data_IF_598291304431
#
_entry.id   IF_598291304431
#
_cell.length_a   1.000
_cell.length_b   1.000
_cell.length_c   1.000
_cell.angle_alpha   90.00
_cell.angle_beta   90.00
_cell.angle_gamma   90.00
#
_symmetry.space_group_name_H-M   'P 1'
#
loop_
_entity.id
_entity.type
_entity.pdbx_description
1 polymer ?
#
# COMPACT_ATOMS: atom_id res chain seq x y z
N UNK A 1 11.60 5.39 9.56
CA UNK A 1 10.91 6.03 11.03
C UNK A 1 10.46 7.23 11.45
N UNK A 2 11.51 8.28 11.65
CA UNK A 2 11.45 8.88 11.74
C UNK A 2 10.75 10.65 11.04
N UNK A 3 11.44 9.75 9.59
CA UNK A 3 10.80 10.71 9.09
C UNK A 3 9.51 10.33 8.23
N UNK A 4 8.57 9.14 8.50
CA UNK A 4 7.21 8.84 8.54
C UNK A 4 6.57 9.58 9.44
N UNK A 5 7.09 9.93 10.93
CA UNK A 5 6.86 10.23 12.13
C UNK A 5 6.74 11.65 11.48
N UNK A 6 7.30 12.36 11.01
CA UNK A 6 7.21 14.03 10.07
C UNK A 6 6.80 13.95 9.37
N UNK A 7 6.30 13.08 8.32
CA UNK A 7 5.38 12.97 7.05
C UNK A 7 4.07 13.08 7.13
N UNK A 8 3.66 12.49 8.79
CA UNK A 8 1.97 11.97 9.27
C UNK A 8 2.20 13.34 10.62
N UNK A 9 2.83 14.07 11.00
CA UNK A 9 2.37 14.71 12.03
C UNK A 9 1.34 15.15 12.44
N UNK A 10 1.01 15.44 11.46
CA UNK A 10 -0.46 16.26 11.75
C UNK A 10 -1.53 15.65 11.96
N UNK A 11 -1.31 14.10 12.56
CA UNK A 11 -2.52 13.25 13.40
C UNK A 11 -1.72 12.73 13.70
N UNK A 12 -2.37 12.01 14.91
CA UNK A 12 -1.65 10.65 15.52
C UNK A 12 -2.19 9.05 14.67
N UNK A 13 -3.21 8.98 14.17
CA UNK A 13 -3.31 8.26 13.73
C UNK A 13 -2.86 7.31 12.21
N UNK A 14 -2.50 8.28 11.41
CA UNK A 14 -1.14 8.00 10.40
C UNK A 14 0.20 7.49 10.92
N UNK A 15 0.21 8.21 12.31
CA UNK A 15 1.92 7.88 12.80
C UNK A 15 1.95 6.69 13.31
N UNK A 16 0.40 6.57 14.04
CA UNK A 16 0.51 5.33 15.04
C UNK A 16 0.67 4.08 13.60
N UNK A 17 -0.17 4.45 12.89
CA UNK A 17 -0.23 3.00 11.64
C UNK A 17 1.03 3.11 11.13
N UNK A 18 2.10 3.89 10.73
CA UNK A 18 2.84 3.80 9.59
C UNK A 18 4.19 3.21 10.93
N UNK A 19 4.25 3.53 11.98
CA UNK A 19 5.10 3.20 13.22
C UNK A 19 4.63 1.54 13.23
N UNK A 20 3.73 1.00 12.94
CA UNK A 20 3.22 -0.20 13.75
C UNK A 20 3.42 -0.96 11.98
N UNK A 21 3.50 -0.45 11.01
CA UNK A 21 3.41 -1.04 10.01
C UNK A 21 5.05 -1.27 9.77
N UNK A 22 5.89 -0.61 10.72
CA UNK A 22 7.12 -0.48 10.03
C UNK A 22 7.94 -1.45 10.90
N UNK A 23 7.55 -1.93 12.67
CA UNK A 23 7.31 -2.95 13.10
C UNK A 23 6.94 -4.06 12.44
N UNK A 24 5.96 -4.24 12.30
CA UNK A 24 5.15 -5.54 11.65
C UNK A 24 6.20 -5.51 10.60
N UNK A 25 6.61 -4.84 9.81
CA UNK A 25 7.44 -5.60 8.43
C UNK A 25 8.60 -5.61 8.92
N UNK A 26 9.41 -5.41 9.59
CA UNK A 26 10.47 -5.76 10.28
C UNK A 26 10.58 -7.42 10.54
N UNK A 27 9.52 -7.68 11.60
CA UNK A 27 9.24 -9.04 12.29
C UNK A 27 9.14 -9.78 10.77
N UNK A 28 8.05 -9.18 9.79
CA UNK A 28 7.68 -10.29 9.07
C UNK A 28 9.14 -10.51 7.76
N UNK A 29 9.94 -9.77 7.96
CA UNK A 29 11.42 -9.99 7.11
C UNK A 29 11.96 -11.04 8.05
N UNK A 30 12.27 -10.53 9.24
CA UNK A 30 13.00 -11.15 10.00
C UNK A 30 12.54 -12.87 10.65
N UNK A 31 11.32 -13.41 10.34
CA UNK A 31 10.73 -14.54 10.82
C UNK A 31 11.20 -15.67 9.65
N UNK A 32 12.02 -14.44 8.41
CA UNK A 32 12.24 -15.32 7.15
C UNK A 32 13.32 -16.39 7.61
N UNK A 33 13.92 -15.37 8.09
CA UNK A 33 15.26 -16.01 8.54
C UNK A 33 15.51 -17.23 9.61
N UNK A 34 14.84 -17.18 10.20
CA UNK A 34 15.13 -18.49 11.14
C UNK A 34 13.47 -18.95 11.56
N UNK A 35 13.22 -20.55 11.43
CA UNK A 35 11.85 -20.56 11.84
C UNK A 35 11.83 -20.59 13.56
N UNK A 36 12.87 -20.29 14.18
CA UNK A 36 12.55 -19.77 15.45
C UNK A 36 12.38 -18.46 16.07
N UNK A 37 12.33 -16.96 14.74
CA UNK A 37 12.34 -15.72 15.11
C UNK A 37 10.74 -15.83 14.92
N UNK A 38 10.18 -16.91 14.65
CA UNK A 38 8.80 -17.21 14.69
C UNK A 38 8.16 -17.09 15.62
N UNK A 39 8.13 -17.69 16.84
CA UNK A 39 8.16 -17.74 18.09
C UNK A 39 7.54 -16.57 18.87
N UNK A 40 8.27 -15.03 18.39
CA UNK A 40 8.67 -13.86 18.54
C UNK A 40 7.78 -12.94 17.78
N UNK A 41 8.14 -13.24 16.38
CA UNK A 41 7.16 -12.28 15.59
C UNK A 41 5.84 -12.91 15.43
N UNK A 42 5.36 -14.19 15.30
CA UNK A 42 3.78 -14.52 15.31
C UNK A 42 3.39 -13.58 15.72
N UNK A 43 3.14 -13.36 17.29
CA UNK A 43 1.97 -12.96 18.44
C UNK A 43 2.24 -11.39 18.00
N UNK A 44 3.46 -10.67 17.50
CA UNK A 44 3.07 -9.37 16.78
C UNK A 44 2.51 -9.01 15.57
N UNK A 45 2.74 -9.91 14.78
CA UNK A 45 1.85 -10.27 13.58
C UNK A 45 0.40 -9.93 13.22
N UNK A 46 0.28 -10.92 14.85
CA UNK A 46 -1.37 -11.09 15.13
C UNK A 46 -2.08 -9.84 15.60
N UNK A 47 -1.09 -9.23 16.66
CA UNK A 47 -1.75 -8.26 17.37
C UNK A 47 -1.46 -6.95 16.41
N UNK A 48 -0.87 -6.77 15.60
CA UNK A 48 -0.50 -5.83 14.28
C UNK A 48 -1.90 -6.04 13.95
N UNK A 49 -2.36 -6.91 13.37
CA UNK A 49 -3.42 -7.66 12.16
C UNK A 49 -4.79 -6.78 13.10
N UNK A 50 -5.08 -7.33 14.22
CA UNK A 50 -6.04 -7.20 15.16
C UNK A 50 -6.21 -5.31 14.86
N UNK A 51 -5.32 -4.67 15.36
CA UNK A 51 -5.12 -3.14 15.86
C UNK A 51 -5.51 -2.73 14.42
N UNK A 52 -4.65 -2.71 13.25
CA UNK A 52 -4.33 -2.08 11.81
C UNK A 52 -6.41 -2.62 11.52
N UNK A 53 -6.67 -3.58 11.23
CA UNK A 53 -7.85 -4.42 10.25
C UNK A 53 -9.36 -3.86 10.97
N UNK A 54 -9.01 -4.62 12.30
CA UNK A 54 -10.14 -4.48 12.99
C UNK A 54 -10.67 -2.90 13.90
N UNK A 55 -9.53 -2.48 14.34
CA UNK A 55 -9.58 -0.73 14.93
C UNK A 55 -9.19 -0.02 14.44
N UNK A 56 -8.08 -0.32 13.37
CA UNK A 56 -8.42 0.97 12.28
C UNK A 56 -8.57 0.97 10.95
N UNK A 57 -9.03 -0.06 10.34
CA UNK A 57 -9.77 -0.19 9.10
C UNK A 57 -8.47 -0.19 8.13
N UNK A 58 -7.50 -0.29 8.34
CA UNK A 58 -6.42 -0.28 7.50
C UNK A 58 -5.64 -2.09 6.87
N UNK A 59 -5.90 -2.38 5.62
CA UNK A 59 -5.90 -3.47 5.43
C UNK A 59 -4.34 -3.26 5.21
N UNK A 60 -2.80 -3.16 5.27
CA UNK A 60 -1.65 -3.15 4.85
C UNK A 60 -0.48 -4.00 5.26
N UNK A 61 -0.83 -5.11 4.41
CA UNK A 61 0.36 -6.25 4.78
C UNK A 61 1.60 -5.78 5.08
N UNK A 62 1.95 -6.73 6.58
CA UNK A 62 3.17 -6.09 7.13
C UNK A 62 4.35 -6.97 5.83
N UNK A 63 4.14 -8.11 5.14
CA UNK A 63 4.88 -8.05 3.80
C UNK A 63 5.21 -7.21 2.56
N UNK A 64 4.49 -6.19 2.82
CA UNK A 64 4.31 -5.11 1.59
C UNK A 64 5.70 -4.37 1.58
N UNK A 65 6.48 -4.52 0.96
CA UNK A 65 7.88 -3.23 0.71
C UNK A 65 7.32 -1.69 0.60
N UNK A 66 7.58 -1.38 1.64
CA UNK A 66 6.88 0.45 1.16
C UNK A 66 8.25 1.04 1.27
N UNK A 67 9.14 2.12 0.67
CA UNK A 67 10.19 3.17 0.91
C UNK A 67 9.69 4.18 2.10
N UNK A 68 10.59 5.01 2.52
CA UNK A 68 10.81 5.82 3.43
C UNK A 68 9.39 7.11 3.27
N UNK A 69 8.97 8.03 4.38
CA UNK A 69 8.24 9.19 3.89
C UNK A 69 6.68 8.94 3.62
N UNK A 70 6.03 7.78 3.92
CA UNK A 70 4.88 7.05 3.11
C UNK A 70 3.53 7.97 4.41
N UNK A 71 2.73 8.09 3.34
CA UNK A 71 2.03 9.38 3.66
C UNK A 71 0.61 9.13 3.66
N UNK A 72 0.21 8.77 4.56
CA UNK A 72 -1.42 8.62 4.87
C UNK A 72 -2.41 9.48 5.19
N UNK A 73 -3.08 9.71 4.43
CA UNK A 73 -4.45 11.14 4.17
C UNK A 73 -5.74 9.67 4.96
N UNK A 74 -6.64 10.14 5.57
CA UNK A 74 -7.75 9.95 6.21
C UNK A 74 -7.66 7.83 5.89
N UNK A 75 -6.46 7.15 6.19
CA UNK A 75 -6.54 5.98 6.03
C UNK A 75 -7.84 4.80 5.82
N UNK A 76 -8.98 5.26 6.01
CA UNK A 76 -10.19 4.30 6.27
C UNK A 76 -9.75 3.22 5.22
N UNK A 77 -10.33 2.17 4.74
CA UNK A 77 -10.33 1.02 3.68
C UNK A 77 -9.77 1.10 2.78
N UNK A 78 -8.01 1.64 3.42
CA UNK A 78 -6.86 0.94 2.65
C UNK A 78 -6.77 -0.14 2.13
N UNK A 79 -6.47 -0.79 1.48
CA UNK A 79 -5.82 -2.53 1.01
C UNK A 79 -4.36 -2.66 0.12
N UNK A 80 -3.52 -2.88 0.50
CA UNK A 80 -2.15 -3.07 0.56
C UNK A 80 -1.57 -4.48 0.37
N UNK A 81 -1.38 -5.50 -0.71
CA UNK A 81 -1.49 -6.59 -0.64
C UNK A 81 0.13 -6.80 -0.30
N UNK A 82 0.55 -7.82 0.22
CA UNK A 82 1.77 -8.42 0.74
C UNK A 82 3.12 -8.37 -0.35
N UNK A 83 2.13 -8.37 -1.31
CA UNK A 83 3.61 -8.12 -2.80
C UNK A 83 4.05 -7.18 -3.38
N UNK A 84 3.15 -6.20 -3.05
CA UNK A 84 3.12 -4.51 -3.57
C UNK A 84 4.51 -3.96 -2.65
N UNK A 85 5.63 -3.67 -3.83
CA UNK A 85 6.50 -2.56 -3.58
C UNK A 85 6.13 -1.35 -4.01
N UNK A 86 6.56 -0.39 -3.32
CA UNK A 86 6.37 0.88 -3.44
C UNK A 86 7.57 1.98 -2.68
N UNK A 87 7.68 2.71 -3.62
CA UNK A 87 9.41 3.69 -3.33
C UNK A 87 9.14 4.37 -1.99
N UNK A 88 9.81 5.67 -2.23
CA UNK A 88 9.85 6.33 -1.41
C UNK A 88 9.09 7.51 -1.29
N UNK A 89 8.33 8.71 -0.48
CA UNK A 89 7.48 9.36 -0.97
C UNK A 89 6.18 9.62 -1.61
N UNK A 90 5.63 7.81 -0.88
CA UNK A 90 4.49 6.74 -1.52
C UNK A 90 3.09 8.13 -0.68
N UNK A 91 2.39 8.48 -1.13
CA UNK A 91 1.09 9.47 -0.50
C UNK A 91 -0.25 8.30 -1.04
N UNK A 92 -0.80 8.16 0.12
CA UNK A 92 -2.12 7.64 -0.71
C UNK A 92 -3.30 8.62 0.86
N UNK A 93 -4.26 8.08 -0.05
CA UNK A 93 -5.90 8.79 0.15
C UNK A 93 -6.61 7.34 1.19
N UNK A 94 -7.88 7.47 1.29
CA UNK A 94 -8.72 6.28 2.03
C UNK A 94 -9.37 5.70 0.34
N UNK A 95 -9.49 4.52 1.14
CA UNK A 95 -10.36 3.20 0.03
C UNK A 95 -9.40 2.77 -0.70
N UNK A 96 -8.58 3.54 -0.68
CA UNK A 96 -6.59 2.82 -1.89
C UNK A 96 -7.09 1.44 -1.90
N UNK A 97 -7.07 0.79 -2.77
CA UNK A 97 -7.12 -0.49 -3.14
C UNK A 97 -5.25 -0.87 -4.54
N UNK A 98 -4.98 -1.78 -3.78
CA UNK A 98 -3.08 -1.77 -4.51
C UNK A 98 -3.20 -3.35 -4.06
N UNK A 99 -3.40 -4.15 -5.24
CA UNK A 99 -3.41 -5.69 -5.27
C UNK A 99 -3.18 -6.62 -6.87
N UNK A 100 -3.51 -8.08 -6.55
CA UNK A 100 -3.36 -8.43 -7.71
C UNK A 100 -4.45 -8.30 -8.88
N UNK A 101 -4.79 -9.37 -9.90
CA UNK A 101 -6.17 -9.22 -10.80
C UNK A 101 -6.79 -10.33 -10.08
N UNK A 102 -6.32 -11.62 -9.83
CA UNK A 102 -6.96 -12.89 -9.50
C UNK A 102 -6.18 -13.65 -8.70
N UNK A 103 -6.48 -14.88 -8.31
CA UNK A 103 -5.76 -16.37 -7.87
C UNK A 103 -4.26 -17.02 -8.76
N UNK A 104 -4.58 -16.57 -10.12
CA UNK A 104 -3.96 -17.19 -10.52
C UNK A 104 -2.62 -16.74 -11.02
N UNK A 105 -2.48 -15.33 -10.98
CA UNK A 105 -1.58 -14.40 -10.77
C UNK A 105 -1.36 -13.69 -9.49
N UNK A 106 0.09 -13.89 -8.80
CA UNK A 106 -0.11 -13.20 -7.16
C UNK A 106 1.11 -12.09 -7.58
N UNK A 107 1.51 -11.46 -8.78
CA UNK A 107 2.20 -10.51 -9.11
C UNK A 107 1.28 -9.28 -8.99
N UNK A 108 1.90 -8.07 -8.29
CA UNK A 108 1.23 -7.19 -7.61
C UNK A 108 1.72 -5.96 -8.34
N UNK A 109 1.25 -4.64 -8.12
CA UNK A 109 1.85 -3.37 -8.26
C UNK A 109 3.29 -2.75 -7.85
N UNK A 110 4.28 -2.55 -8.89
CA UNK A 110 5.55 -1.82 -8.57
C UNK A 110 5.40 0.05 -8.59
N UNK A 111 5.00 0.14 -6.96
CA UNK A 111 5.03 1.94 -7.35
C UNK A 111 6.09 2.35 -7.04
N UNK A 112 7.13 3.50 -8.18
CA UNK A 112 7.44 4.50 -8.25
C UNK A 112 7.76 5.39 -6.77
N UNK A 113 8.92 6.14 -6.94
CA UNK A 113 9.25 7.29 -6.08
C UNK A 113 7.66 8.49 -6.61
N UNK A 114 8.12 9.34 -4.76
CA UNK A 114 7.05 10.24 -5.28
C UNK A 114 5.46 10.17 -5.83
N UNK A 115 5.01 9.32 -5.79
CA UNK A 115 3.76 8.90 -6.36
C UNK A 115 2.60 9.16 -5.20
N UNK A 116 1.80 9.78 -5.44
CA UNK A 116 0.21 10.15 -4.94
C UNK A 116 -0.88 9.62 -5.59
N UNK A 117 -1.30 8.64 -5.08
CA UNK A 117 -2.84 8.51 -5.08
C UNK A 117 -4.06 8.85 -4.18
N UNK A 118 -4.64 9.45 -5.30
CA UNK A 118 -5.94 10.04 -5.10
C UNK A 118 -7.15 9.00 -3.81
N UNK A 119 -8.09 9.58 -3.39
CA UNK A 119 -9.26 8.91 -2.75
C UNK A 119 -9.73 7.62 -3.84
N UNK A 120 -9.61 6.75 -2.89
CA UNK A 120 -10.79 5.36 -3.83
C UNK A 120 -9.92 4.95 -5.44
N UNK A 121 -8.45 5.08 -5.22
CA UNK A 121 -7.81 4.32 -6.48
C UNK A 121 -8.01 3.18 -6.58
N UNK A 122 -8.10 2.14 -7.38
CA UNK A 122 -7.30 0.73 -7.53
C UNK A 122 -6.88 0.18 -8.67
N UNK A 123 -5.47 -0.04 -8.31
CA UNK A 123 -4.60 -0.38 -8.59
C UNK A 123 -4.51 -2.03 -8.88
N UNK A 124 -4.65 -2.46 -10.50
CA UNK A 124 -4.50 -4.13 -10.13
C UNK A 124 -3.28 -4.77 -11.28
N UNK A 125 -2.55 -5.88 -10.88
CA UNK A 125 -1.72 -6.59 -11.40
C UNK A 125 -0.75 -6.36 -11.50
N UNK A 126 0.75 -6.83 -12.21
CA UNK A 126 1.29 -6.92 -12.46
C UNK A 126 1.79 -5.67 -13.58
N UNK A 127 1.85 -4.27 -12.78
CA UNK A 127 2.06 -3.26 -13.38
C UNK A 127 2.90 -2.40 -12.59
N UNK A 128 3.46 -1.27 -13.24
CA UNK A 128 4.70 -0.13 -13.01
C UNK A 128 4.00 1.19 -13.11
N UNK A 129 3.87 1.99 -11.55
CA UNK A 129 4.21 3.44 -11.59
C UNK A 129 5.32 3.78 -11.59
N UNK A 130 5.63 4.91 -12.58
CA UNK A 130 7.23 5.50 -12.60
C UNK A 130 6.97 6.33 -11.35
N UNK A 131 8.39 7.33 -11.55
CA UNK A 131 8.59 8.09 -10.62
C UNK A 131 7.63 9.58 -10.75
N UNK A 132 7.13 10.57 -9.55
CA UNK A 132 6.08 11.51 -9.50
C UNK A 132 4.93 11.24 -10.49
N UNK A 133 4.86 10.22 -9.97
CA UNK A 133 3.36 9.70 -11.03
C UNK A 133 1.59 10.55 -10.00
N UNK A 134 0.82 11.24 -10.36
CA UNK A 134 -0.29 11.95 -9.33
C UNK A 134 -1.67 10.49 -10.24
N UNK A 135 -2.27 9.85 -9.27
CA UNK A 135 -3.49 9.32 -9.92
C UNK A 135 -4.57 9.74 -9.32
N UNK A 136 -5.36 10.39 -9.73
CA UNK A 136 -6.81 11.22 -9.53
C UNK A 136 -7.58 10.13 -8.84
N UNK A 137 -8.64 10.75 -7.76
CA UNK A 137 -9.29 10.34 -6.97
C UNK A 137 -10.46 9.44 -7.92
N UNK A 138 -10.83 7.70 -7.51
CA UNK A 138 -11.56 7.24 -8.38
C UNK A 138 -11.10 6.19 -9.69
N UNK A 139 -9.86 6.56 -9.86
CA UNK A 139 -9.46 5.91 -11.01
C UNK A 139 -9.06 4.59 -10.95
N UNK A 140 -9.10 4.09 -11.89
CA UNK A 140 -8.62 2.25 -11.67
C UNK A 140 -7.49 2.04 -12.89
N UNK A 141 -6.18 1.81 -11.95
CA UNK A 141 -5.23 1.75 -13.08
C UNK A 141 -5.16 0.19 -13.72
N UNK A 142 -5.54 -0.41 -14.61
CA UNK A 142 -4.98 -1.09 -15.10
C UNK A 142 -3.48 -1.50 -16.13
N UNK A 143 -2.74 -0.82 -16.48
CA UNK A 143 -1.56 -0.11 -17.11
C UNK A 143 -0.73 0.37 -16.69
N UNK A 144 0.58 -0.15 -16.82
CA UNK A 144 1.71 0.52 -16.06
C UNK A 144 1.89 2.27 -16.68
N UNK A 145 2.23 3.09 -16.07
CA UNK A 145 2.11 4.29 -16.12
C UNK A 145 3.82 4.93 -16.13
N UNK A 146 4.16 5.32 -17.08
CA UNK A 146 5.62 6.22 -17.10
C UNK A 146 5.64 7.25 -15.90
N UNK A 147 7.00 7.72 -15.50
CA UNK A 147 7.30 8.88 -14.93
C UNK A 147 6.67 10.48 -15.43
N UNK A 148 6.06 10.96 -14.07
CA UNK A 148 5.52 12.38 -14.19
C UNK A 148 4.31 12.53 -14.97
N UNK A 149 3.51 11.46 -14.61
CA UNK A 149 2.42 10.96 -14.95
C UNK A 149 1.30 11.19 -14.49
N UNK A 150 0.10 12.19 -14.98
CA UNK A 150 -1.35 12.31 -14.01
C UNK A 150 -1.76 11.19 -14.74
N UNK A 151 -2.48 10.46 -13.98
CA UNK A 151 -3.86 9.82 -14.59
C UNK A 151 -4.90 9.84 -13.61
N UNK A 152 -5.76 10.41 -14.30
CA UNK A 152 -7.16 11.14 -14.62
C UNK A 152 -8.57 9.89 -14.90
N UNK A 153 -9.27 9.54 -14.01
CA UNK A 153 -10.74 8.54 -14.51
C UNK A 153 -10.71 8.49 -16.36
N UNK A 154 -10.95 7.42 -17.01
CA UNK A 154 -11.71 6.04 -16.76
C UNK A 154 -11.08 5.45 -16.91
N UNK A 155 -11.05 3.67 -16.09
CA UNK A 155 -10.67 2.91 -17.13
C UNK A 155 -11.94 1.98 -17.18
N UNK A 156 -12.10 1.35 -18.62
CA UNK A 156 -13.37 1.64 -19.09
C UNK A 156 -14.45 -0.19 -19.25
N UNK A 157 -15.56 -0.35 -20.41
CA UNK A 157 -16.17 -1.24 -20.20
C UNK A 157 -16.36 -2.00 -21.29
N UNK A 158 -16.12 -3.28 -21.14
CA UNK A 158 -16.38 -4.21 -22.47
C UNK A 158 -18.03 -4.24 -22.75
N UNK A 159 -18.24 -3.92 -24.18
CA UNK A 159 -19.29 -4.00 -24.63
C UNK A 159 -19.37 -4.96 -25.43
N UNK A 160 -20.13 -5.82 -25.51
CA UNK A 160 -20.43 -7.25 -26.46
C UNK A 160 -21.88 -7.03 -26.70
N UNK A 161 -22.43 -6.31 -27.34
CA UNK A 161 -24.21 -6.64 -27.79
C UNK A 161 -24.23 -7.22 -28.73
N UNK A 162 -24.59 -8.69 -28.33
CA UNK A 162 -25.35 -10.26 -29.34
C UNK A 162 -25.97 -10.57 -28.71
#
# INVERSE_FOLDING_TARGET
>A
MLEDLRANSWSLRPCCMVLAYRVAHFCSVWRKKNVLNNLWAAPLLVLYRIITECFFGYEIQAAATIGRRFTIHHGYAVVINKNVVAGDDFTIRHGVTIGNRGADNMACPHIGNGVELGANVIILGDITLGNNVTVGAGSVVLDSVPDNALVVGEKARVKVIK
#
